data_IF_303310437728
#
_entry.id   IF_303310437728
#
_cell.length_a   1.000
_cell.length_b   1.000
_cell.length_c   1.000
_cell.angle_alpha   90.00
_cell.angle_beta   90.00
_cell.angle_gamma   90.00
#
_symmetry.space_group_name_H-M   'P 1'
#
loop_
_entity.id
_entity.type
_entity.pdbx_description
1 polymer ?
#
# COMPACT_ATOMS: atom_id res chain seq x y z
N UNK A 1 -4.96 -0.66 24.89
CA UNK A 1 -5.83 -0.14 23.67
C UNK A 1 -6.30 1.54 23.83
N UNK A 2 -6.38 2.30 22.35
CA UNK A 2 -6.81 3.38 23.22
C UNK A 2 -7.65 3.69 21.73
N UNK A 3 -9.13 4.46 22.30
CA UNK A 3 -10.64 4.57 21.82
C UNK A 3 -10.01 5.90 20.67
N UNK A 4 -11.15 5.17 19.84
CA UNK A 4 -11.44 6.04 18.65
C UNK A 4 -12.55 5.93 18.31
N UNK A 5 -13.03 7.66 18.07
CA UNK A 5 -15.07 7.92 17.77
C UNK A 5 -14.39 8.23 16.41
N UNK A 6 -15.77 7.43 15.40
CA UNK A 6 -15.57 7.50 14.14
C UNK A 6 -17.19 8.09 13.59
N UNK A 7 -17.14 9.00 13.16
CA UNK A 7 -18.52 8.99 11.71
C UNK A 7 -18.61 7.95 10.60
N UNK A 8 -19.38 7.65 10.36
CA UNK A 8 -20.19 6.50 9.49
C UNK A 8 -21.04 6.64 9.01
N UNK A 9 -21.68 6.37 7.38
CA UNK A 9 -22.95 6.38 7.00
C UNK A 9 -23.79 5.43 7.83
N UNK A 10 -25.05 5.43 8.29
CA UNK A 10 -25.67 4.26 8.63
C UNK A 10 -25.40 3.28 7.98
N UNK A 11 -26.17 2.70 6.15
CA UNK A 11 -25.35 2.00 5.49
C UNK A 11 -24.37 1.28 5.64
N UNK A 12 -23.17 1.99 5.40
CA UNK A 12 -21.79 1.55 5.57
C UNK A 12 -21.34 0.37 7.25
N UNK A 13 -22.59 1.25 8.58
CA UNK A 13 -22.23 0.33 9.62
C UNK A 13 -23.22 -0.56 9.28
N UNK A 14 -24.19 -0.83 9.17
CA UNK A 14 -25.01 -1.85 9.20
C UNK A 14 -23.83 -2.89 8.09
N UNK A 15 -24.00 -2.51 7.05
CA UNK A 15 -23.08 -3.71 5.88
C UNK A 15 -21.33 -4.18 6.78
N UNK A 16 -20.77 -3.13 7.72
CA UNK A 16 -19.38 -3.73 7.93
C UNK A 16 -19.82 -4.72 9.55
N UNK A 17 -21.03 -3.90 9.93
CA UNK A 17 -21.60 -5.06 11.00
C UNK A 17 -21.89 -7.15 10.58
N UNK A 18 -22.28 -6.79 9.43
CA UNK A 18 -22.77 -8.17 8.67
C UNK A 18 -21.77 -8.71 8.42
N UNK A 19 -20.68 -8.01 7.88
CA UNK A 19 -19.33 -8.14 7.18
C UNK A 19 -18.58 -9.03 8.42
N UNK A 20 -18.42 -8.34 9.40
CA UNK A 20 -17.30 -8.96 10.55
C UNK A 20 -18.39 -10.01 11.26
N UNK A 21 -19.37 -10.31 11.25
CA UNK A 21 -20.28 -11.54 11.95
C UNK A 21 -19.76 -12.28 11.04
N UNK A 22 -19.53 -12.06 9.58
CA UNK A 22 -19.33 -13.20 8.71
C UNK A 22 -17.68 -13.98 8.81
N UNK A 23 -17.17 -13.13 8.75
CA UNK A 23 -15.84 -13.33 9.54
C UNK A 23 -15.21 -13.47 10.66
N UNK A 24 -16.58 -13.45 11.36
CA UNK A 24 -16.26 -13.85 13.19
C UNK A 24 -15.39 -12.96 13.68
N UNK A 25 -15.60 -11.57 13.66
CA UNK A 25 -14.97 -10.67 13.97
C UNK A 25 -15.19 -9.49 14.42
N UNK A 26 -14.88 -8.54 14.64
CA UNK A 26 -15.51 -7.31 15.09
C UNK A 26 -15.14 -6.31 14.32
N UNK A 27 -15.92 -5.32 14.08
CA UNK A 27 -16.21 -3.80 13.32
C UNK A 27 -14.84 -3.22 13.74
N UNK A 28 -14.43 -3.21 14.88
CA UNK A 28 -12.93 -2.22 15.52
C UNK A 28 -11.97 -2.91 15.12
N UNK A 29 -11.61 -4.59 15.24
CA UNK A 29 -11.27 -5.25 14.48
C UNK A 29 -10.47 -5.31 12.82
N UNK A 30 -11.62 -5.16 12.58
CA UNK A 30 -11.61 -4.78 10.77
C UNK A 30 -11.03 -3.21 10.46
N UNK A 31 -12.02 -2.85 11.29
CA UNK A 31 -11.04 -1.55 11.19
C UNK A 31 -9.46 -0.94 11.22
N UNK A 32 -9.42 -1.65 11.85
CA UNK A 32 -8.26 -1.65 12.81
C UNK A 32 -6.92 -2.56 11.85
N UNK A 33 -7.41 -3.52 10.97
CA UNK A 33 -6.66 -4.37 10.24
C UNK A 33 -6.68 -3.13 8.58
N UNK A 34 -7.63 -2.33 8.55
CA UNK A 34 -7.46 -1.80 6.95
C UNK A 34 -6.73 -0.85 7.59
N UNK A 35 -6.41 -0.32 8.46
CA UNK A 35 -6.16 1.62 9.06
C UNK A 35 -4.48 1.11 9.23
N UNK A 36 -4.13 -0.79 9.28
CA UNK A 36 -2.84 -1.17 9.62
C UNK A 36 -2.10 -1.33 8.13
N UNK A 37 -3.04 -2.12 7.28
CA UNK A 37 -2.95 -2.23 5.73
C UNK A 37 -2.81 -1.01 4.57
N UNK A 38 -3.61 0.18 5.22
CA UNK A 38 -3.36 1.25 4.47
C UNK A 38 -2.04 1.91 5.28
N UNK A 39 -1.47 2.02 6.48
CA UNK A 39 -0.41 2.63 6.98
C UNK A 39 1.13 1.92 6.32
N UNK A 40 0.85 0.99 6.43
CA UNK A 40 2.42 -0.33 5.45
C UNK A 40 2.08 -0.07 4.07
N UNK A 41 1.63 0.47 3.16
CA UNK A 41 1.51 0.65 1.43
C UNK A 41 1.58 1.87 1.85
N UNK A 42 0.92 3.09 2.74
CA UNK A 42 1.80 4.66 2.53
C UNK A 42 2.96 4.42 2.95
N UNK A 43 3.37 3.92 3.66
CA UNK A 43 5.25 4.09 4.67
C UNK A 43 6.01 2.96 3.61
N UNK A 44 5.52 2.32 2.78
CA UNK A 44 6.37 1.40 1.75
C UNK A 44 6.48 1.90 0.51
N UNK A 45 5.64 2.93 -0.15
CA UNK A 45 5.66 3.91 -1.05
C UNK A 45 6.64 4.87 -1.02
N UNK A 46 6.28 5.63 0.50
CA UNK A 46 7.22 6.89 0.79
C UNK A 46 8.66 6.19 0.99
N UNK A 47 9.09 5.27 1.35
CA UNK A 47 10.02 4.58 1.56
C UNK A 47 10.83 4.56 -0.31
N UNK A 48 10.18 3.93 -0.63
CA UNK A 48 10.35 3.84 -2.47
C UNK A 48 10.89 5.20 -3.08
N UNK A 49 10.00 6.00 -2.69
CA UNK A 49 10.30 7.35 -3.21
C UNK A 49 11.49 7.82 -2.72
N UNK A 50 11.92 7.61 -1.13
CA UNK A 50 13.19 8.18 -0.68
C UNK A 50 14.06 7.51 -1.23
N UNK A 51 14.07 6.34 -1.46
CA UNK A 51 15.24 5.23 -2.25
C UNK A 51 15.61 5.90 -3.16
N UNK A 52 14.58 6.10 -4.16
CA UNK A 52 14.58 6.96 -5.52
C UNK A 52 15.02 7.99 -5.60
N UNK A 53 15.00 8.80 -4.97
CA UNK A 53 15.26 10.30 -4.46
C UNK A 53 16.91 10.17 -4.83
N UNK A 54 17.31 9.67 -3.04
CA UNK A 54 18.36 9.29 -2.75
C UNK A 54 19.35 8.39 -3.88
N UNK A 55 19.22 7.83 -4.70
CA UNK A 55 19.43 7.23 -5.73
C UNK A 55 20.43 8.02 -6.74
N UNK A 56 21.67 7.90 -6.53
CA UNK A 56 22.73 8.89 -7.27
C UNK A 56 22.94 8.24 -8.83
N UNK A 57 22.58 7.03 -9.19
CA UNK A 57 22.88 5.96 -9.80
C UNK A 57 22.81 7.05 -11.36
N UNK A 58 23.50 7.01 -12.30
CA UNK A 58 23.98 7.33 -13.58
C UNK A 58 23.45 6.12 -14.33
N UNK A 59 22.63 6.47 -15.27
CA UNK A 59 22.50 5.34 -16.58
C UNK A 59 23.19 5.83 -17.60
N UNK A 60 25.09 5.64 -17.30
CA UNK A 60 25.03 5.64 -18.86
C UNK A 60 26.10 4.03 -19.87
N UNK A 61 25.53 4.49 -20.98
CA UNK A 61 26.17 3.51 -21.41
C UNK A 61 27.51 3.62 -22.28
N UNK A 62 28.08 4.87 -21.21
CA UNK A 62 29.75 4.79 -21.97
C UNK A 62 30.00 4.97 -23.65
N UNK A 63 29.45 5.42 -24.04
CA UNK A 63 29.22 6.15 -25.68
C UNK A 63 28.35 4.67 -26.58
N UNK A 64 28.12 3.58 -25.56
CA UNK A 64 28.35 2.34 -26.17
C UNK A 64 26.31 2.45 -26.29
N UNK A 65 25.77 1.99 -27.77
CA UNK A 65 25.03 1.97 -28.09
C UNK A 65 23.79 0.93 -27.05
N UNK A 66 22.39 1.59 -26.67
CA UNK A 66 22.05 0.92 -26.09
C UNK A 66 21.22 -0.77 -26.48
N UNK A 67 21.23 -1.56 -25.47
CA UNK A 67 21.00 -3.12 -26.35
C UNK A 67 19.50 -2.83 -27.30
N UNK A 68 19.36 -3.42 -28.16
CA UNK A 68 17.90 -3.17 -29.32
C UNK A 68 17.30 -4.36 -27.90
N UNK A 69 15.66 -3.87 -28.17
CA UNK A 69 14.43 -4.84 -27.16
C UNK A 69 14.74 -5.95 -27.83
N UNK A 70 15.21 -6.95 -29.09
CA UNK A 70 14.93 -8.04 -29.60
C UNK A 70 16.15 -8.83 -29.28
N UNK A 71 17.44 -8.31 -28.54
CA UNK A 71 18.50 -8.79 -28.17
C UNK A 71 18.56 -8.92 -26.38
N UNK A 72 17.54 -8.30 -26.00
CA UNK A 72 17.12 -8.29 -24.45
C UNK A 72 16.75 -9.68 -23.81
N UNK A 73 15.79 -9.99 -24.96
CA UNK A 73 15.27 -11.62 -24.39
C UNK A 73 15.74 -13.06 -24.76
N UNK A 74 17.12 -13.55 -24.48
CA UNK A 74 17.46 -14.55 -25.06
C UNK A 74 17.77 -15.30 -23.86
#
# INVERSE_FOLDING_TARGET
MKNVTITVEDATLEWVRIEAAKRNTSVSRLVGEMLTDKMQFDDAYARAQREWVADTSSFSSGGQPYPQREVARG
#
